data_IF_964280531637
#
_entry.id   IF_964280531637
#
_cell.length_a   1.000
_cell.length_b   1.000
_cell.length_c   1.000
_cell.angle_alpha   90.00
_cell.angle_beta   90.00
_cell.angle_gamma   90.00
#
_symmetry.space_group_name_H-M   'P 1'
#
loop_
_entity.id
_entity.type
_entity.pdbx_description
1 polymer ?
#
# COMPACT_ATOMS: atom_id res chain seq x y z
N UNK A 1 -1.60 -18.56 26.04
CA UNK A 1 -1.58 -16.94 26.17
C UNK A 1 -2.47 -17.32 27.16
N UNK A 2 -2.38 -15.74 28.35
CA UNK A 2 -3.51 -15.51 29.31
C UNK A 2 -4.55 -14.87 28.63
N UNK A 3 -5.70 -14.20 28.72
CA UNK A 3 -6.47 -13.36 28.03
C UNK A 3 -6.24 -11.57 28.73
N UNK A 4 -5.33 -11.80 29.93
CA UNK A 4 -5.18 -10.15 30.34
C UNK A 4 -3.92 -9.79 29.52
N UNK A 5 -2.63 -10.78 29.38
CA UNK A 5 -1.74 -10.32 27.91
C UNK A 5 -2.27 -10.67 26.93
N UNK A 6 -3.02 -10.79 25.95
CA UNK A 6 -3.29 -10.89 24.77
C UNK A 6 -3.97 -9.19 24.65
N UNK A 7 -5.09 -9.04 25.50
CA UNK A 7 -5.47 -7.82 26.54
C UNK A 7 -4.60 -6.61 26.19
N UNK A 8 -3.89 -6.52 26.57
CA UNK A 8 -2.76 -5.96 26.75
C UNK A 8 -1.94 -5.58 26.24
N UNK A 9 -2.02 -6.63 25.00
CA UNK A 9 -1.01 -6.30 23.84
C UNK A 9 -1.78 -5.80 22.07
N UNK A 10 -3.36 -6.16 22.73
CA UNK A 10 -4.35 -5.28 21.64
C UNK A 10 -4.41 -3.62 21.92
N UNK A 11 -4.55 -3.52 22.95
CA UNK A 11 -4.29 -1.93 23.84
C UNK A 11 -3.46 -0.71 22.45
N UNK A 12 -2.46 -1.66 22.11
CA UNK A 12 -1.13 -1.14 21.77
C UNK A 12 -1.52 -0.80 20.39
N UNK A 13 -2.42 -1.11 19.81
CA UNK A 13 -2.99 -1.60 18.20
C UNK A 13 -3.96 -0.51 18.12
N UNK A 14 -5.05 0.03 19.33
CA UNK A 14 -6.42 0.46 19.63
C UNK A 14 -6.05 1.87 17.97
N UNK A 15 -7.07 2.34 18.27
CA UNK A 15 -7.15 3.87 16.76
C UNK A 15 -7.00 5.11 17.61
N UNK A 16 -7.35 5.26 18.66
CA UNK A 16 -6.27 5.90 19.27
C UNK A 16 -4.96 6.22 19.90
N UNK A 17 -4.12 4.82 19.55
CA UNK A 17 -2.51 4.72 19.73
C UNK A 17 -1.90 5.43 18.76
N UNK A 18 -0.46 6.04 18.62
CA UNK A 18 0.28 6.34 17.51
C UNK A 18 0.37 4.89 16.60
N UNK A 19 0.73 4.24 17.01
CA UNK A 19 0.64 3.08 16.24
C UNK A 19 -0.08 2.67 15.34
N UNK A 20 -1.70 2.97 15.74
CA UNK A 20 -3.00 2.77 15.42
C UNK A 20 -3.32 3.66 13.81
N UNK A 21 -3.01 4.76 14.48
CA UNK A 21 -3.14 6.11 13.80
C UNK A 21 -2.38 6.04 12.66
N UNK A 22 -1.01 5.17 12.62
CA UNK A 22 -0.08 5.13 11.60
C UNK A 22 -0.35 3.97 10.61
N UNK A 23 -1.03 2.93 11.31
CA UNK A 23 -1.25 1.87 10.22
C UNK A 23 -2.32 1.95 9.76
N UNK A 24 -3.53 3.17 10.24
CA UNK A 24 -5.03 3.63 9.51
C UNK A 24 -4.51 4.46 8.43
N UNK A 25 -3.82 5.32 8.57
CA UNK A 25 -2.85 6.13 7.57
C UNK A 25 -1.96 5.31 6.15
N UNK A 26 -1.97 4.52 6.71
CA UNK A 26 -1.11 3.20 5.59
C UNK A 26 -1.73 2.23 5.01
N UNK A 27 -3.18 1.99 5.95
CA UNK A 27 -4.19 0.88 5.16
C UNK A 27 -5.09 1.24 4.56
N UNK A 28 -5.18 3.00 4.48
CA UNK A 28 -6.50 3.59 4.11
C UNK A 28 -6.39 3.41 2.18
N UNK A 29 -7.50 2.82 1.64
CA UNK A 29 -7.52 2.73 -0.08
C UNK A 29 -8.98 3.90 -0.40
N UNK A 30 -9.82 3.90 0.32
CA UNK A 30 -11.24 4.76 0.13
C UNK A 30 -10.88 6.60 -0.05
N UNK A 31 -11.15 6.72 -1.62
CA UNK A 31 -10.89 8.06 -2.46
C UNK A 31 -11.50 8.79 -1.51
N UNK A 32 -12.50 8.57 -0.70
CA UNK A 32 -13.28 10.06 0.14
C UNK A 32 -12.23 10.50 1.27
N UNK A 33 -12.18 9.11 1.95
CA UNK A 33 -10.65 9.50 3.00
C UNK A 33 -9.56 10.02 2.40
N UNK A 34 -8.96 9.93 1.54
CA UNK A 34 -7.77 9.99 1.42
C UNK A 34 -7.92 11.26 0.31
N UNK A 35 -8.63 11.83 -0.15
CA UNK A 35 -8.99 13.67 -0.10
C UNK A 35 -8.62 14.54 0.43
N UNK A 36 -9.01 13.74 1.95
CA UNK A 36 -9.48 14.62 3.03
C UNK A 36 -8.13 14.55 4.19
N UNK A 37 -7.02 13.81 3.56
CA UNK A 37 -5.91 13.42 3.86
C UNK A 37 -4.88 15.21 4.07
N UNK A 38 -4.42 15.39 5.21
CA UNK A 38 -3.61 15.98 5.73
C UNK A 38 -2.03 16.21 4.55
N UNK A 39 -1.36 16.87 4.55
CA UNK A 39 0.03 16.80 3.45
C UNK A 39 0.59 15.16 4.56
N UNK A 40 0.66 15.54 5.68
CA UNK A 40 1.88 14.47 6.54
C UNK A 40 1.22 13.55 6.79
N UNK A 41 -0.39 13.13 6.57
CA UNK A 41 -0.98 11.49 5.93
C UNK A 41 -0.58 11.26 5.27
N UNK A 42 -0.80 12.31 4.07
CA UNK A 42 0.02 12.18 2.55
C UNK A 42 1.83 11.59 2.43
N UNK A 43 2.70 11.76 3.49
CA UNK A 43 3.79 11.61 3.45
C UNK A 43 3.88 10.42 4.11
N UNK A 44 3.19 10.38 4.84
CA UNK A 44 3.42 8.86 5.91
C UNK A 44 2.71 7.67 4.77
N UNK A 45 1.82 8.04 4.01
CA UNK A 45 1.36 6.95 3.32
C UNK A 45 2.28 6.75 1.98
N UNK A 46 3.06 7.75 1.50
CA UNK A 46 3.28 7.86 0.38
C UNK A 46 5.08 7.13 0.64
N UNK A 47 5.35 7.59 2.06
CA UNK A 47 6.68 6.70 2.50
C UNK A 47 6.78 5.20 2.40
N UNK A 48 5.62 4.45 2.81
CA UNK A 48 5.29 3.33 2.99
C UNK A 48 4.91 2.58 2.00
N UNK A 49 4.35 3.10 1.23
CA UNK A 49 4.09 2.39 -0.45
C UNK A 49 5.50 2.61 -1.19
N UNK A 50 6.82 3.46 -1.02
CA UNK A 50 7.73 3.54 -1.57
C UNK A 50 8.59 2.55 -1.19
N UNK A 51 8.59 2.40 0.41
CA UNK A 51 9.02 1.50 0.56
C UNK A 51 8.94 -0.12 0.40
N UNK A 52 7.41 -0.24 0.46
CA UNK A 52 7.01 -1.58 0.09
C UNK A 52 7.15 -2.07 -1.83
N UNK A 53 7.19 -1.03 -2.14
CA UNK A 53 7.38 -1.28 -3.53
C UNK A 53 9.02 -1.65 -3.93
N UNK A 54 9.65 -0.98 -3.14
CA UNK A 54 11.16 -1.64 -3.29
C UNK A 54 11.46 -3.09 -2.32
N UNK A 55 10.77 -3.21 -1.12
CA UNK A 55 10.69 -4.53 -0.64
C UNK A 55 9.98 -5.35 -1.79
N UNK A 56 9.00 -5.27 -2.50
CA UNK A 56 8.70 -6.03 -3.23
C UNK A 56 9.83 -6.50 -4.53
N UNK A 57 10.14 -5.48 -5.11
CA UNK A 57 11.47 -5.69 -5.98
C UNK A 57 12.69 -6.42 -5.63
N UNK A 58 12.29 -6.42 -4.47
CA UNK A 58 13.80 -7.55 -4.21
C UNK A 58 13.45 -9.02 -3.96
N UNK A 59 12.53 -9.05 -4.35
CA UNK A 59 11.63 -10.56 -4.24
C UNK A 59 10.99 -10.72 -5.24
N UNK A 60 10.49 -10.48 -6.28
CA UNK A 60 10.22 -10.15 -7.59
C UNK A 60 10.81 -11.20 -8.49
N UNK A 61 10.43 -11.92 -8.92
CA UNK A 61 11.23 -13.07 -10.28
C UNK A 61 11.13 -11.83 -11.26
N UNK A 62 12.33 -12.25 -12.35
CA UNK A 62 12.12 -11.55 -13.76
C UNK A 62 11.34 -11.68 -14.04
N UNK A 63 10.68 -13.02 -14.35
CA UNK A 63 9.35 -13.42 -14.97
C UNK A 63 8.40 -12.54 -14.78
N UNK A 64 8.02 -12.51 -13.59
CA UNK A 64 7.31 -11.72 -12.56
C UNK A 64 7.28 -9.94 -12.85
N UNK A 65 8.40 -9.60 -13.42
CA UNK A 65 8.72 -8.34 -13.63
C UNK A 65 8.20 -7.99 -15.15
N UNK A 66 8.51 -9.05 -16.02
CA UNK A 66 8.37 -8.73 -17.33
C UNK A 66 6.67 -9.39 -17.56
N UNK A 67 6.22 -10.02 -16.98
CA UNK A 67 4.76 -10.03 -17.27
C UNK A 67 3.89 -8.76 -16.75
N UNK A 68 4.54 -7.89 -15.46
CA UNK A 68 3.85 -6.99 -15.21
C UNK A 68 4.03 -5.44 -16.37
N UNK A 69 5.42 -5.64 -16.98
CA UNK A 69 5.71 -4.66 -17.75
C UNK A 69 5.20 -4.80 -19.24
N UNK A 70 4.79 -5.88 -19.69
CA UNK A 70 3.65 -6.77 -21.13
C UNK A 70 2.28 -5.77 -20.57
N UNK A 71 1.93 -6.05 -19.31
CA UNK A 71 0.46 -5.53 -18.88
C UNK A 71 0.69 -4.02 -19.05
N UNK A 72 1.54 -3.30 -18.73
CA UNK A 72 1.76 -1.87 -18.66
C UNK A 72 1.89 -1.64 -20.23
N UNK A 73 2.75 -2.19 -21.21
CA UNK A 73 2.58 -1.83 -22.26
C UNK A 73 1.72 -2.05 -22.70
N UNK A 74 0.81 -3.21 -22.81
CA UNK A 74 -0.44 -3.42 -23.80
C UNK A 74 -1.61 -2.33 -23.03
N UNK A 75 -1.33 -1.97 -21.91
CA UNK A 75 -2.29 -1.10 -21.22
C UNK A 75 -1.95 0.21 -22.02
N UNK A 76 -1.02 0.86 -22.58
CA UNK A 76 -0.12 2.14 -23.47
C UNK A 76 -0.67 1.88 -24.54
N UNK A 77 -0.90 0.53 -25.15
CA UNK A 77 -1.35 0.56 -26.69
C UNK A 77 -2.64 0.56 -26.63
N UNK A 78 -3.25 -0.33 -25.94
CA UNK A 78 -4.55 0.50 -25.88
C UNK A 78 -5.22 1.65 -25.69
N UNK A 79 -4.80 2.61 -24.66
CA UNK A 79 -4.99 4.18 -24.38
C UNK A 79 -4.73 4.58 -25.94
N UNK A 80 -3.75 4.24 -26.99
CA UNK A 80 -3.57 4.59 -28.39
C UNK A 80 -4.19 4.19 -29.54
N UNK A 81 -5.60 3.51 -29.06
CA UNK A 81 -6.06 3.14 -30.06
C UNK A 81 -5.27 2.01 -30.78
N UNK A 82 -4.18 1.13 -30.65
CA UNK A 82 -3.85 0.11 -30.96
C UNK A 82 -4.03 -1.01 -30.46
N UNK A 83 -4.30 -2.27 -31.57
CA UNK A 83 -4.66 -3.57 -31.41
C UNK A 83 -3.49 -4.56 -30.03
N UNK A 84 -4.19 -4.78 -28.68
CA UNK A 84 -3.47 -5.68 -28.01
C UNK A 84 -2.87 -6.94 -28.77
N UNK A 85 -1.68 -7.52 -28.75
CA UNK A 85 -2.05 -9.12 -28.79
C UNK A 85 -1.83 -9.77 -27.89
#
# INVERSE_FOLDING_TARGET
MKWDEFRDLLIGVGPDTALGRVVEIRAEDQKEILENFTPEQHRIRNAWRRKHARDLAKTMSKEEMDMAMDGIKNMFLSMAGLKTV
#
